data_IF_378077494838
#
_entry.id   IF_378077494838
#
_cell.length_a   1.000
_cell.length_b   1.000
_cell.length_c   1.000
_cell.angle_alpha   90.00
_cell.angle_beta   90.00
_cell.angle_gamma   90.00
#
_symmetry.space_group_name_H-M   'P 1'
#
loop_
_entity.id
_entity.type
_entity.pdbx_description
1 polymer ?
#
# COMPACT_ATOMS: atom_id res chain seq x y z
N UNK A 1 11.98 10.36 27.24
CA UNK A 1 13.17 10.99 26.35
C UNK A 1 13.13 12.54 26.65
N UNK A 2 14.52 12.85 27.00
CA UNK A 2 14.95 14.59 27.43
C UNK A 2 16.10 14.73 26.44
N UNK A 3 15.63 16.22 26.01
CA UNK A 3 17.22 16.58 25.23
C UNK A 3 17.25 17.74 25.79
N UNK A 4 18.33 17.86 25.97
CA UNK A 4 19.09 19.36 26.54
C UNK A 4 19.53 19.94 25.63
N UNK A 5 19.83 21.49 25.71
CA UNK A 5 19.52 22.36 24.90
C UNK A 5 21.93 22.44 24.77
N UNK A 6 22.78 22.37 23.95
CA UNK A 6 24.11 22.72 23.94
C UNK A 6 24.27 23.83 23.47
N UNK A 7 25.68 24.46 24.20
CA UNK A 7 26.13 25.64 23.94
C UNK A 7 26.55 25.61 22.60
N UNK A 8 26.18 26.98 21.86
CA UNK A 8 26.61 27.81 20.52
C UNK A 8 25.67 26.80 19.66
N UNK A 9 24.51 25.97 19.95
CA UNK A 9 23.54 25.48 19.11
C UNK A 9 22.25 26.39 18.51
N UNK A 10 22.00 26.10 17.26
CA UNK A 10 20.65 27.03 16.99
C UNK A 10 19.53 26.46 17.59
N UNK A 11 17.99 26.97 17.63
CA UNK A 11 17.39 26.23 18.15
C UNK A 11 17.05 25.37 16.58
N UNK A 12 16.66 25.48 15.36
CA UNK A 12 16.52 24.60 14.79
C UNK A 12 17.08 23.19 14.77
N UNK A 13 18.50 23.56 14.96
CA UNK A 13 19.23 22.52 15.49
C UNK A 13 18.45 21.37 16.86
N UNK A 14 18.21 21.75 17.90
CA UNK A 14 17.54 21.24 18.94
C UNK A 14 16.59 20.58 18.40
N UNK A 15 15.47 21.17 17.41
CA UNK A 15 14.18 20.84 17.43
C UNK A 15 14.45 19.53 16.36
N UNK A 16 15.60 19.27 15.36
CA UNK A 16 15.86 18.33 14.75
C UNK A 16 16.11 17.19 15.44
N UNK A 17 16.92 17.37 16.65
CA UNK A 17 17.92 16.37 17.56
C UNK A 17 16.51 15.75 18.45
N UNK A 18 15.10 16.71 18.71
CA UNK A 18 13.91 16.28 19.55
C UNK A 18 13.48 15.57 18.66
N UNK A 19 12.98 15.87 17.09
CA UNK A 19 12.26 15.21 16.36
C UNK A 19 12.65 13.57 15.61
N UNK A 20 14.37 13.58 15.88
CA UNK A 20 15.19 12.58 15.45
C UNK A 20 14.75 11.77 16.68
N UNK A 21 14.68 11.84 18.30
CA UNK A 21 15.09 11.04 18.89
C UNK A 21 13.72 10.74 19.47
N UNK A 22 12.33 11.44 19.14
CA UNK A 22 10.93 11.06 19.29
C UNK A 22 10.74 10.00 17.95
N UNK A 23 11.35 10.13 16.65
CA UNK A 23 11.05 9.27 16.10
C UNK A 23 11.64 7.86 16.44
N UNK A 24 12.96 7.73 16.89
CA UNK A 24 13.76 6.54 17.32
C UNK A 24 12.92 6.00 18.35
N UNK A 25 12.39 7.09 19.28
CA UNK A 25 11.58 6.07 20.47
C UNK A 25 10.73 4.94 20.00
N UNK A 26 9.61 5.63 18.86
CA UNK A 26 8.93 4.74 18.12
C UNK A 26 7.22 5.59 18.99
N UNK A 27 7.22 6.01 19.73
CA UNK A 27 6.15 6.32 20.19
C UNK A 27 5.12 6.43 19.90
N UNK A 28 4.88 7.50 18.54
CA UNK A 28 4.23 8.09 17.77
C UNK A 28 3.70 6.78 17.02
N UNK A 29 4.34 5.93 16.75
CA UNK A 29 4.23 4.38 15.76
C UNK A 29 3.18 3.41 17.10
N UNK A 30 3.55 3.26 18.18
CA UNK A 30 3.26 2.77 19.07
C UNK A 30 1.68 3.58 19.33
N UNK A 31 1.34 4.60 19.74
CA UNK A 31 0.08 5.56 20.03
C UNK A 31 -0.69 5.35 18.55
N UNK A 32 -0.07 5.34 17.75
CA UNK A 32 -0.94 5.25 16.21
C UNK A 32 -1.40 3.65 16.58
N UNK A 33 -0.83 2.71 16.59
CA UNK A 33 -0.95 1.17 16.74
C UNK A 33 -2.08 0.53 17.36
N UNK A 34 -1.94 1.49 19.02
CA UNK A 34 -2.94 1.11 19.62
C UNK A 34 -4.26 2.01 19.89
N UNK A 35 -4.60 3.11 19.07
CA UNK A 35 -5.71 3.88 18.83
C UNK A 35 -6.98 3.08 18.57
N UNK A 36 -7.02 1.45 18.08
CA UNK A 36 -8.16 1.44 17.67
C UNK A 36 -7.98 -0.15 18.12
N UNK A 37 -8.76 -1.32 18.73
CA UNK A 37 -8.25 -2.64 19.01
C UNK A 37 -8.31 -3.31 17.40
N UNK A 38 -7.39 -4.52 17.27
CA UNK A 38 -6.82 -5.77 16.46
C UNK A 38 -7.09 -6.44 16.97
N UNK A 39 -7.64 -7.19 16.26
CA UNK A 39 -7.42 -8.93 16.74
C UNK A 39 -6.16 -9.65 16.41
N UNK A 40 -5.86 -10.86 17.37
CA UNK A 40 -4.42 -11.40 17.06
C UNK A 40 -4.39 -11.88 15.46
N UNK A 41 -5.40 -12.38 14.92
CA UNK A 41 -5.57 -12.69 13.46
C UNK A 41 -5.13 -11.63 12.66
N UNK A 42 -5.98 -10.21 12.99
CA UNK A 42 -5.40 -9.23 12.26
C UNK A 42 -4.20 -8.83 11.96
N UNK A 43 -3.55 -8.79 13.42
CA UNK A 43 -2.25 -7.99 13.77
C UNK A 43 -0.96 -9.56 13.46
N UNK A 44 -1.34 -10.27 13.06
CA UNK A 44 -1.19 -11.40 12.11
C UNK A 44 -0.79 -11.01 10.76
N UNK A 45 -1.69 -11.09 10.42
CA UNK A 45 -1.56 -10.61 8.57
C UNK A 45 -1.00 -9.56 8.80
N UNK A 46 -1.38 -8.28 9.14
CA UNK A 46 -0.16 -6.82 8.84
C UNK A 46 1.03 -7.39 9.21
N UNK A 47 1.39 -8.23 9.94
CA UNK A 47 2.81 -8.33 10.50
C UNK A 47 3.75 -9.02 9.04
N UNK A 48 2.70 -9.99 8.47
CA UNK A 48 2.99 -10.99 7.46
C UNK A 48 3.66 -10.16 6.41
N UNK A 49 2.23 -8.82 6.50
CA UNK A 49 2.04 -8.39 5.21
C UNK A 49 3.64 -7.23 4.89
N UNK A 50 3.87 -6.40 6.34
CA UNK A 50 5.03 -5.83 6.29
C UNK A 50 6.44 -6.77 6.24
N UNK A 51 6.40 -7.86 6.49
CA UNK A 51 7.63 -8.54 6.26
C UNK A 51 7.72 -8.66 4.82
N UNK A 52 7.07 -9.33 4.36
CA UNK A 52 7.12 -9.48 3.00
C UNK A 52 7.59 -8.02 1.92
N UNK A 53 6.92 -6.72 2.44
CA UNK A 53 7.04 -6.27 2.08
C UNK A 53 8.54 -5.56 2.43
N UNK A 54 8.90 -5.83 3.13
CA UNK A 54 10.43 -4.91 3.69
C UNK A 54 11.24 -5.83 3.02
N UNK A 55 11.04 -7.44 3.13
CA UNK A 55 11.58 -8.20 2.03
C UNK A 55 11.70 -8.05 0.29
N UNK A 56 10.61 -7.24 0.16
CA UNK A 56 10.83 -6.85 -1.68
C UNK A 56 11.26 -5.53 -1.70
N UNK A 57 11.44 -4.39 -0.67
CA UNK A 57 12.32 -3.12 -0.69
C UNK A 57 13.58 -3.81 -0.65
N UNK A 58 14.19 -4.62 0.26
CA UNK A 58 15.65 -4.65 -0.23
C UNK A 58 16.39 -5.43 -1.10
N UNK A 59 15.39 -6.76 -1.88
CA UNK A 59 15.51 -7.49 -2.81
C UNK A 59 16.09 -6.03 -4.00
N UNK A 60 15.05 -5.31 -4.12
CA UNK A 60 14.97 -4.31 -4.86
C UNK A 60 16.04 -3.54 -5.45
N UNK A 61 16.88 -2.88 -4.12
CA UNK A 61 17.64 -2.50 -3.51
C UNK A 61 19.02 -2.92 -3.67
N UNK A 62 19.33 -4.31 -3.73
CA UNK A 62 20.24 -5.26 -3.87
C UNK A 62 20.28 -5.48 -5.28
N UNK A 63 18.76 -5.58 -5.96
CA UNK A 63 19.35 -5.39 -7.53
C UNK A 63 19.51 -3.98 -8.43
N UNK A 64 19.96 -3.04 -7.51
CA UNK A 64 20.25 -1.55 -7.89
C UNK A 64 19.07 -1.11 -9.01
N UNK A 65 17.56 -1.43 -8.64
CA UNK A 65 16.41 -1.20 -9.33
C UNK A 65 16.00 0.15 -8.40
N UNK A 66 16.84 0.45 -7.51
CA UNK A 66 16.81 2.18 -7.24
C UNK A 66 17.18 3.04 -7.80
N UNK A 67 16.86 3.54 -8.87
CA UNK A 67 17.13 4.66 -9.40
C UNK A 67 16.10 5.83 -8.82
N UNK A 68 16.24 6.99 -8.48
CA UNK A 68 14.85 7.56 -7.90
C UNK A 68 13.73 7.59 -8.43
N UNK A 69 13.26 7.86 -7.26
CA UNK A 69 11.35 7.51 -7.37
C UNK A 69 10.71 6.40 -7.24
N UNK A 70 10.19 6.17 -6.26
CA UNK A 70 9.43 5.08 -6.29
C UNK A 70 8.33 5.08 -7.54
N UNK A 71 8.08 4.04 -8.20
CA UNK A 71 7.17 3.83 -9.36
C UNK A 71 5.73 4.49 -8.96
N UNK A 72 5.79 5.51 -9.59
CA UNK A 72 4.71 6.15 -9.86
C UNK A 72 3.44 5.51 -9.50
N UNK A 73 2.55 5.84 -8.37
CA UNK A 73 1.08 4.88 -8.34
C UNK A 73 0.56 4.91 -9.85
N UNK A 74 0.71 3.88 -10.61
CA UNK A 74 0.25 4.12 -11.96
C UNK A 74 -1.23 4.78 -12.00
N UNK A 75 -1.26 5.97 -12.18
CA UNK A 75 -2.55 6.73 -12.17
C UNK A 75 -3.57 5.68 -12.78
N UNK A 76 -4.25 5.42 -11.84
CA UNK A 76 -5.66 4.36 -12.22
C UNK A 76 -6.56 5.22 -13.21
N UNK A 77 -7.11 4.77 -14.52
CA UNK A 77 -7.19 5.89 -15.53
C UNK A 77 -8.60 6.62 -14.58
N UNK A 78 -8.72 8.02 -14.40
CA UNK A 78 -9.82 8.66 -14.27
C UNK A 78 -9.57 9.60 -12.91
N UNK A 79 -8.61 10.55 -13.47
CA UNK A 79 -8.27 11.75 -12.60
C UNK A 79 -9.09 13.08 -13.64
N UNK A 80 -10.55 12.72 -13.54
CA UNK A 80 -11.26 13.84 -14.50
C UNK A 80 -11.70 15.08 -13.17
N UNK A 81 -10.74 15.69 -13.19
CA UNK A 81 -11.08 17.10 -12.16
C UNK A 81 -12.18 17.79 -12.91
N UNK A 82 -12.63 19.03 -12.53
CA UNK A 82 -14.14 19.12 -12.22
C UNK A 82 -15.14 19.64 -13.21
N UNK A 83 -15.68 19.25 -14.33
CA UNK A 83 -16.46 19.49 -15.23
C UNK A 83 -18.08 19.62 -14.60
N UNK A 84 -18.80 20.43 -14.80
CA UNK A 84 -20.35 20.53 -14.40
C UNK A 84 -21.24 19.47 -15.22
N UNK A 85 -22.57 19.95 -14.38
CA UNK A 85 -23.20 19.13 -14.49
C UNK A 85 -24.34 18.69 -15.77
N UNK A 86 -24.70 17.41 -15.60
CA UNK A 86 -26.33 16.76 -16.42
C UNK A 86 -25.99 16.17 -17.66
N UNK A 87 -26.93 15.14 -17.51
CA UNK A 87 -27.12 14.65 -18.77
C UNK A 87 -27.69 12.65 -18.68
N UNK A 88 -29.15 12.03 -19.06
CA UNK A 88 -28.90 10.88 -18.75
C UNK A 88 -29.07 9.83 -19.47
N UNK A 89 -29.32 8.81 -18.67
CA UNK A 89 -28.90 7.40 -19.88
C UNK A 89 -29.96 7.55 -20.58
N UNK A 90 -28.93 6.84 -21.73
CA UNK A 90 -29.68 5.92 -22.79
C UNK A 90 -29.70 4.74 -22.58
N UNK A 91 -30.98 3.77 -23.01
CA UNK A 91 -31.62 2.78 -22.81
C UNK A 91 -30.13 1.41 -23.51
N UNK A 92 -30.44 0.39 -22.85
CA UNK A 92 -30.04 -0.88 -22.75
C UNK A 92 -30.58 -1.22 -24.40
N UNK A 93 -29.81 -2.12 -24.77
CA UNK A 93 -30.37 -2.84 -26.33
C UNK A 93 -30.54 -4.57 -25.15
N UNK A 94 -31.75 -4.59 -25.98
CA UNK A 94 -31.83 -6.35 -25.51
C UNK A 94 -31.56 -7.17 -26.16
N UNK A 95 -31.20 -8.87 -25.92
CA UNK A 95 -31.59 -10.05 -26.49
C UNK A 95 -30.11 -10.49 -26.92
N UNK A 96 -29.42 -11.43 -26.85
CA UNK A 96 -29.54 -12.68 -27.24
C UNK A 96 -29.13 -13.81 -26.78
N UNK A 97 -30.09 -14.91 -26.84
CA UNK A 97 -29.99 -16.62 -26.32
C UNK A 97 -28.57 -17.00 -27.20
N UNK A 98 -27.91 -17.96 -26.54
CA UNK A 98 -27.01 -18.45 -27.36
C UNK A 98 -25.83 -19.51 -26.32
N UNK A 99 -25.79 -20.53 -26.32
CA UNK A 99 -26.07 -21.54 -26.93
C UNK A 99 -24.74 -22.63 -26.49
N UNK A 100 -24.94 -23.70 -25.54
CA UNK A 100 -23.90 -24.59 -25.06
C UNK A 100 -22.86 -24.85 -26.22
N UNK A 101 -21.82 -25.13 -25.60
CA UNK A 101 -20.55 -26.19 -26.10
C UNK A 101 -20.47 -27.20 -25.04
N UNK A 102 -20.51 -28.31 -25.34
CA UNK A 102 -20.03 -29.42 -25.01
C UNK A 102 -18.38 -29.74 -24.62
N UNK A 103 -18.28 -30.42 -23.13
CA UNK A 103 -16.56 -30.41 -23.01
C UNK A 103 -16.30 -31.79 -23.86
N UNK A 104 -14.48 -31.93 -24.14
CA UNK A 104 -14.37 -32.75 -24.92
C UNK A 104 -13.96 -34.20 -24.18
N UNK A 105 -13.82 -35.17 -24.79
CA UNK A 105 -14.24 -36.61 -24.74
C UNK A 105 -12.64 -36.93 -24.02
N UNK A 106 -12.66 -38.05 -22.94
CA UNK A 106 -10.92 -38.43 -22.91
C UNK A 106 -11.30 -40.01 -23.75
N UNK A 107 -10.41 -40.07 -24.24
CA UNK A 107 -10.19 -41.91 -24.54
C UNK A 107 -9.58 -42.36 -23.31
N UNK A 108 -10.19 -44.26 -23.64
CA UNK A 108 -9.10 -45.30 -22.33
C UNK A 108 -8.25 -45.13 -22.97
N UNK A 109 -6.99 -45.71 -21.34
CA UNK A 109 -5.97 -46.50 -21.89
C UNK A 109 -6.03 -47.52 -22.39
N UNK A 110 -5.18 -48.20 -23.15
CA UNK A 110 -4.66 -49.25 -23.45
C UNK A 110 -3.99 -50.11 -22.37
N UNK A 111 -4.09 -51.24 -22.38
CA UNK A 111 -3.24 -51.99 -21.19
C UNK A 111 -1.85 -52.89 -21.99
#
# INVERSE_FOLDING_TARGET
MFVSIRDGETQEALLRRFQRSVQNSGLLREVKAKRFFVSNGEKSRIAARKSAARYRRRARKEAGLETGAPPARRGGPGGRGPGGPGGPRGPRPDGASGGGASAPSAAPAQS
#
